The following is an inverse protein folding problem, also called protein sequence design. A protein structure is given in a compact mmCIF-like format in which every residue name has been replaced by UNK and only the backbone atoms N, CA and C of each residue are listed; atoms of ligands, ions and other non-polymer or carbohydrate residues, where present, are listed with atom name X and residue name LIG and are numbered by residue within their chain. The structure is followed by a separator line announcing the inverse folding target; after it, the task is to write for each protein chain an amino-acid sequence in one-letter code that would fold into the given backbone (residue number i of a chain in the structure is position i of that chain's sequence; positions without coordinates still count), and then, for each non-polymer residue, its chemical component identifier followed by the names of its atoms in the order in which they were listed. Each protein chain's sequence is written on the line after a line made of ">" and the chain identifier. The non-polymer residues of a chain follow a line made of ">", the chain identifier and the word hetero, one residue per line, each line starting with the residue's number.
data_IF_391986005819
#
_entry.id   IF_391986005819
#
_cell.length_a   1.000
_cell.length_b   1.000
_cell.length_c   1.000
_cell.angle_alpha   90.00
_cell.angle_beta   90.00
_cell.angle_gamma   90.00
#
_symmetry.space_group_name_H-M   'P 1'
#
loop_
_entity.id
_entity.type
_entity.pdbx_description
1 polymer ?
#
# COMPACT_ATOMS: atom_id res chain seq x y z
N UNK A 1 9.87 -12.58 -21.28
CA UNK A 1 9.22 -12.25 -20.30
C UNK A 1 8.22 -10.62 -20.18
N UNK A 2 6.60 -11.66 -19.98
CA UNK A 2 5.81 -10.33 -19.97
C UNK A 2 6.41 -9.96 -18.49
N UNK A 3 6.99 -8.79 -18.07
CA UNK A 3 7.31 -8.49 -16.63
C UNK A 3 5.82 -7.69 -16.19
N UNK A 4 4.78 -8.54 -15.91
CA UNK A 4 3.26 -7.96 -15.22
C UNK A 4 3.51 -6.43 -14.69
N UNK A 5 2.85 -5.62 -15.35
CA UNK A 5 3.16 -4.12 -14.45
C UNK A 5 2.95 -4.19 -13.40
N UNK A 6 4.34 -4.31 -12.50
CA UNK A 6 4.06 -4.15 -10.95
C UNK A 6 4.66 -2.31 -10.56
N UNK A 7 3.94 -1.85 -9.50
CA UNK A 7 3.80 -0.93 -9.30
C UNK A 7 5.31 -0.36 -8.98
N UNK A 8 5.73 0.21 -9.65
CA UNK A 8 7.08 0.51 -9.07
C UNK A 8 7.37 1.68 -7.78
N UNK A 9 6.25 1.66 -7.23
CA UNK A 9 5.93 2.27 -5.51
C UNK A 9 6.01 1.29 -4.50
N UNK A 10 5.57 -0.27 -5.10
CA UNK A 10 5.08 -1.40 -4.17
C UNK A 10 6.94 -1.74 -3.42
N UNK A 11 7.82 -1.61 -4.23
CA UNK A 11 8.79 -2.25 -4.14
C UNK A 11 9.85 -1.05 -3.62
N UNK A 12 9.31 -0.05 -3.75
CA UNK A 12 10.28 1.29 -3.18
C UNK A 12 9.84 1.37 -1.46
N UNK A 13 8.53 2.21 -1.88
CA UNK A 13 7.77 2.64 -0.45
C UNK A 13 6.74 2.22 -0.04
N UNK A 14 6.43 1.51 -0.67
CA UNK A 14 4.52 0.53 -0.33
C UNK A 14 4.54 0.26 1.28
N UNK A 15 4.10 0.83 1.67
CA UNK A 15 3.66 -0.02 2.99
C UNK A 15 2.40 -1.06 2.91
N UNK A 16 1.86 -0.85 1.70
CA UNK A 16 1.37 -2.47 1.15
C UNK A 16 2.51 -3.65 1.13
N UNK A 17 3.33 -3.56 1.09
CA UNK A 17 4.50 -4.30 0.83
C UNK A 17 4.96 -4.92 2.53
N UNK A 18 5.51 -3.91 3.16
CA UNK A 18 5.69 -3.65 4.33
C UNK A 18 4.44 -4.44 5.34
N UNK A 19 3.24 -3.89 5.09
CA UNK A 19 2.21 -5.03 5.34
C UNK A 19 1.40 -6.65 5.44
N UNK A 20 2.46 -6.74 3.84
CA UNK A 20 2.11 -7.97 3.48
C UNK A 20 3.47 -8.89 3.72
N UNK A 21 4.68 -8.57 3.84
CA UNK A 21 5.74 -9.32 4.16
C UNK A 21 5.47 -9.74 6.10
N UNK A 22 4.68 -8.70 6.27
CA UNK A 22 4.36 -8.94 7.72
C UNK A 22 3.56 -9.88 8.19
N UNK A 23 2.67 -10.08 7.17
CA UNK A 23 1.23 -11.22 7.48
C UNK A 23 0.07 -10.18 7.97
N UNK A 24 0.23 -8.75 7.81
CA UNK A 24 -0.92 -8.12 8.52
C UNK A 24 -2.11 -7.49 7.27
N UNK A 25 -1.51 -7.40 5.83
CA UNK A 25 -2.42 -7.31 5.11
C UNK A 25 -2.74 -8.63 4.37
N UNK A 26 -3.77 -8.63 3.86
CA UNK A 26 -4.19 -10.04 2.76
C UNK A 26 -3.43 -9.59 1.09
N UNK A 27 -3.16 -10.87 1.05
CA UNK A 27 -2.51 -10.81 -1.06
C UNK A 27 -3.36 -10.30 -1.84
N UNK A 28 -5.03 -10.17 -1.85
CA UNK A 28 -5.49 -9.81 -2.46
C UNK A 28 -5.30 -8.44 -3.01
N UNK A 29 -4.89 -7.55 -1.24
CA UNK A 29 -4.58 -5.95 -1.93
C UNK A 29 -3.57 -5.92 -2.48
N UNK A 30 -2.48 -6.51 -2.59
CA UNK A 30 -0.98 -6.65 -3.74
C UNK A 30 -1.69 -7.33 -5.25
N UNK A 31 -2.29 -8.12 -5.25
CA UNK A 31 -2.77 -9.18 -6.62
C UNK A 31 -3.31 -7.75 -7.63
N UNK A 32 -4.67 -7.41 -6.49
CA UNK A 32 -5.56 -6.46 -7.32
C UNK A 32 -4.74 -5.06 -7.56
N UNK A 33 -4.25 -4.64 -6.91
CA UNK A 33 -3.75 -2.82 -7.21
C UNK A 33 -2.25 -3.70 -7.36
N UNK A 34 -1.34 -3.50 -6.24
CA UNK A 34 0.04 -3.55 -6.31
C UNK A 34 0.83 -4.08 -8.06
N UNK A 35 0.49 -5.22 -8.00
CA UNK A 35 0.21 -6.29 -9.41
C UNK A 35 -0.54 -5.40 -10.15
N UNK A 36 -1.27 -4.87 -10.63
CA UNK A 36 -2.36 -4.52 -11.39
C UNK A 36 -1.33 -2.87 -11.93
N UNK A 37 -0.58 -2.75 -11.98
CA UNK A 37 0.44 -1.46 -11.88
C UNK A 37 0.00 -0.22 -10.99
N UNK A 38 -0.23 -0.67 -9.67
CA UNK A 38 -1.29 0.20 -9.04
C UNK A 38 -2.60 0.73 -9.69
N UNK A 39 -3.04 0.51 -10.31
CA UNK A 39 -3.83 1.37 -10.71
C UNK A 39 -5.14 1.13 -9.88
N UNK A 40 -6.07 2.24 -9.79
CA UNK A 40 -6.98 2.41 -8.71
C UNK A 40 -6.30 2.83 -7.12
N UNK A 41 -4.79 2.57 -7.25
CA UNK A 41 -4.22 3.56 -5.80
C UNK A 41 -4.14 4.70 -5.69
N UNK A 42 -5.82 4.94 -4.26
CA UNK A 42 -5.36 6.20 -4.09
C UNK A 42 -4.39 6.92 -3.11
N UNK A 43 -3.26 6.12 -2.68
CA UNK A 43 -2.17 6.97 -1.72
C UNK A 43 -0.97 7.28 -2.95
N UNK A 44 -1.01 6.43 -4.17
CA UNK A 44 -0.22 6.63 -5.47
C UNK A 44 -0.84 8.05 -6.06
N UNK A 45 -2.34 8.07 -6.57
CA UNK A 45 -2.85 9.50 -7.12
C UNK A 45 -2.94 10.36 -5.82
N UNK A 46 -2.95 10.75 -4.56
CA UNK A 46 -2.56 11.56 -3.55
C UNK A 46 -0.88 12.31 -3.56
N UNK A 47 -0.32 11.13 -3.69
CA UNK A 47 1.21 11.81 -3.72
C UNK A 47 1.89 12.54 -4.81
N UNK A 48 1.03 11.86 -5.76
CA UNK A 48 1.39 12.08 -7.40
C UNK A 48 0.83 13.76 -7.76
N UNK A 49 -0.65 13.68 -7.12
CA UNK A 49 -1.40 14.82 -7.40
C UNK A 49 -0.93 16.15 -6.35
N UNK A 50 -1.69 15.65 -5.02
CA UNK A 50 -1.31 16.73 -4.44
C UNK A 50 -0.01 16.36 -3.17
N UNK A 51 0.94 15.93 -3.51
CA UNK A 51 2.64 15.23 -2.49
C UNK A 51 2.18 15.05 -1.04
N UNK A 52 0.72 14.71 -0.85
CA UNK A 52 0.61 13.99 0.08
C UNK A 52 0.82 11.98 0.47
N UNK A 53 1.56 12.38 1.26
CA UNK A 53 2.07 10.82 2.13
C UNK A 53 0.71 9.92 2.80
N UNK A 54 0.23 8.94 2.29
CA UNK A 54 -0.43 8.78 2.81
C UNK A 54 -0.34 7.57 3.84
N UNK A 55 -0.79 7.91 5.15
CA UNK A 55 -0.37 7.05 6.05
C UNK A 55 -0.11 5.41 5.62
N UNK A 56 0.50 4.31 6.43
CA UNK A 56 0.73 3.44 6.21
C UNK A 56 -0.15 2.23 6.47
N UNK A 57 -1.29 2.74 7.61
CA UNK A 57 -2.83 1.96 7.47
C UNK A 57 -3.54 2.38 6.66
N UNK A 58 -3.29 3.44 5.70
CA UNK A 58 -4.83 3.45 4.77
C UNK A 58 -4.30 2.52 3.60
N UNK A 59 -5.08 1.99 3.05
CA UNK A 59 -5.83 0.87 2.18
C UNK A 59 -5.33 1.51 0.74
N UNK A 60 -4.70 0.88 -0.81
CA UNK A 60 -5.23 0.97 -2.11
C UNK A 60 -6.42 2.12 -2.40
N UNK A 61 -7.86 1.57 -1.93
CA UNK A 61 -9.30 2.51 -1.74
C UNK A 61 -9.06 3.34 -1.02
N UNK A 62 -8.09 3.56 -0.06
CA UNK A 62 -8.18 4.81 0.35
C UNK A 62 -9.00 4.50 1.86
N UNK A 63 -9.45 3.20 2.13
CA UNK A 63 -9.84 3.07 3.64
C UNK A 63 -9.19 3.17 4.60
N UNK A 64 -9.36 3.24 5.67
CA UNK A 64 -8.35 3.08 6.85
C UNK A 64 -8.39 1.71 7.44
N UNK A 65 -6.99 0.81 7.29
CA UNK A 65 -7.83 -0.46 8.05
C UNK A 65 -7.27 0.04 9.64
N UNK A 66 -7.94 -0.22 10.58
CA UNK A 66 -8.03 -0.15 11.79
C UNK A 66 -6.71 -0.93 12.75
N UNK A 67 -6.54 -2.01 12.11
CA UNK A 67 -5.55 -3.04 12.81
C UNK A 67 -4.08 -2.71 12.18
N UNK A 68 -3.70 -2.33 10.97
CA UNK A 68 -2.80 -1.77 10.84
C UNK A 68 -2.59 -0.37 11.37
N UNK A 69 -3.81 0.56 11.84
CA UNK A 69 -3.81 1.72 12.35
C UNK A 69 -2.93 1.69 13.84
N UNK A 70 -3.71 0.80 14.47
CA UNK A 70 -3.22 0.07 15.80
C UNK A 70 -2.09 -0.72 15.68
N UNK A 71 -1.64 -1.03 15.36
CA UNK A 71 -0.15 -1.82 15.26
C UNK A 71 0.85 -0.53 14.62
N UNK A 72 0.55 0.20 13.95
CA UNK A 72 1.55 1.26 13.63
C UNK A 72 1.68 2.43 15.22
N UNK A 73 0.10 2.57 15.81
CA UNK A 73 0.03 3.72 16.96
C UNK A 73 0.90 2.46 18.14
N UNK A 74 1.00 1.54 18.14
CA UNK A 74 1.55 0.79 19.12
C UNK A 74 3.05 0.34 18.94
N UNK A 75 3.52 0.41 17.37
CA UNK A 75 5.03 -0.15 17.16
C UNK A 75 5.46 1.12 16.53
N UNK A 76 5.09 2.26 16.19
CA UNK A 76 5.47 3.49 15.62
C UNK A 76 6.02 3.32 13.87
N UNK A 77 6.13 2.11 13.53
CA UNK A 77 6.04 1.66 12.20
C UNK A 77 5.94 0.06 12.20
N UNK A 78 5.66 -0.23 10.94
CA UNK A 78 5.76 -1.67 10.58
C UNK A 78 7.02 -2.66 10.53
#
# INVERSE_FOLDING_TARGET
>A
MMMGKMCQWYNQTSGMKRAYDKGLLDKKWIENYCWNEGNGCIRKKKFEEEGYVSPDYVLPDGTIDKKLKEIIESRGYF
#
